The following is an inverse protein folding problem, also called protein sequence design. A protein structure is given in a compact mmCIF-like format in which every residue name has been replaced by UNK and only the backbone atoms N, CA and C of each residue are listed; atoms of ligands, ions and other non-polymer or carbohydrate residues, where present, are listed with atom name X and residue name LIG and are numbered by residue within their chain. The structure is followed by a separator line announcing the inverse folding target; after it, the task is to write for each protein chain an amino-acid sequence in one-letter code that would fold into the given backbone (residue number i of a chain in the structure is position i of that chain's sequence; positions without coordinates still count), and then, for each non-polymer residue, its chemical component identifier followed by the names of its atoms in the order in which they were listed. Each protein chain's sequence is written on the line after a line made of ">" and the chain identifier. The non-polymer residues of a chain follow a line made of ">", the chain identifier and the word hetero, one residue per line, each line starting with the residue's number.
data_IF_187228577897
#
_entry.id   IF_187228577897
#
_cell.length_a   1.000
_cell.length_b   1.000
_cell.length_c   1.000
_cell.angle_alpha   90.00
_cell.angle_beta   90.00
_cell.angle_gamma   90.00
#
_symmetry.space_group_name_H-M   'P 1'
#
loop_
_entity.id
_entity.type
_entity.pdbx_description
1 polymer ?
#
# COMPACT_ATOMS: atom_id res chain seq x y z
N UNK A 1 18.58 1.21 52.29
CA UNK A 1 18.21 0.30 53.27
C UNK A 1 16.36 0.30 53.73
N UNK A 2 15.75 1.18 53.45
CA UNK A 2 13.85 1.20 53.51
C UNK A 2 13.32 1.22 52.61
N UNK A 3 13.50 0.35 51.13
CA UNK A 3 13.15 0.20 50.14
C UNK A 3 13.72 -0.94 49.02
N UNK A 4 14.38 -1.62 49.79
CA UNK A 4 14.28 -3.24 49.11
C UNK A 4 13.68 -4.04 50.06
N UNK A 5 12.22 -4.37 50.56
CA UNK A 5 11.87 -5.41 51.67
C UNK A 5 10.40 -5.38 50.64
N UNK A 6 9.71 -4.52 49.97
CA UNK A 6 8.59 -4.55 49.34
C UNK A 6 8.30 -5.68 47.94
N UNK A 7 9.90 -5.60 47.08
CA UNK A 7 9.70 -6.28 45.88
C UNK A 7 10.15 -8.54 46.22
N UNK A 8 9.98 -8.69 47.15
CA UNK A 8 10.53 -9.72 48.02
C UNK A 8 8.84 -10.49 48.14
N UNK A 9 7.98 -9.86 48.18
CA UNK A 9 6.60 -10.69 48.37
C UNK A 9 5.60 -11.07 47.21
N UNK A 10 5.95 -11.08 46.28
CA UNK A 10 5.14 -11.09 45.04
C UNK A 10 6.04 -12.31 43.80
N UNK A 11 6.42 -12.77 44.40
CA UNK A 11 6.89 -14.18 43.63
C UNK A 11 6.94 -15.21 44.49
N UNK A 12 5.76 -15.90 44.98
CA UNK A 12 5.20 -17.35 45.46
C UNK A 12 3.84 -17.28 45.31
N UNK A 13 3.90 -17.35 43.24
CA UNK A 13 3.23 -18.58 43.11
C UNK A 13 2.94 -17.51 41.16
N UNK A 14 3.35 -18.70 40.23
CA UNK A 14 3.13 -18.83 39.01
C UNK A 14 4.11 -19.48 38.62
N UNK A 15 3.88 -21.03 38.54
CA UNK A 15 4.36 -21.89 37.57
C UNK A 15 4.73 -21.98 36.29
N UNK A 16 5.42 -21.92 35.59
CA UNK A 16 5.83 -22.06 34.08
C UNK A 16 4.98 -21.31 33.05
N UNK A 17 5.45 -20.83 32.33
CA UNK A 17 5.81 -20.67 30.86
C UNK A 17 6.21 -19.59 30.20
N UNK A 18 7.56 -19.99 29.62
CA UNK A 18 7.92 -19.57 28.43
C UNK A 18 8.56 -17.54 28.64
N UNK A 19 9.79 -17.42 29.18
CA UNK A 19 10.63 -16.38 29.39
C UNK A 19 11.34 -15.90 28.06
N UNK A 20 10.84 -15.32 26.01
CA UNK A 20 11.62 -15.40 26.18
C UNK A 20 10.89 -13.95 25.35
N UNK A 21 10.87 -12.93 25.69
CA UNK A 21 11.14 -11.15 25.74
C UNK A 21 11.73 -10.55 26.97
N UNK A 22 12.89 -9.55 26.46
CA UNK A 22 12.79 -8.41 27.19
C UNK A 22 13.99 -8.84 28.05
N UNK A 23 15.46 -8.56 27.42
CA UNK A 23 16.33 -7.70 28.13
C UNK A 23 16.72 -6.33 26.70
N UNK A 24 16.14 -5.78 26.79
CA UNK A 24 16.47 -4.32 26.38
C UNK A 24 16.14 -2.95 27.48
N UNK A 25 17.41 -2.68 28.03
CA UNK A 25 17.43 -1.08 28.76
C UNK A 25 18.58 -0.88 28.86
N UNK A 26 19.18 0.17 28.09
CA UNK A 26 19.89 1.20 28.47
C UNK A 26 21.30 1.35 28.38
N UNK A 27 22.48 1.04 27.86
CA UNK A 27 23.42 2.39 28.08
C UNK A 27 23.82 2.74 26.88
N UNK A 28 24.03 3.87 26.72
CA UNK A 28 24.34 4.32 25.37
C UNK A 28 26.19 4.07 25.11
N UNK A 29 26.91 4.39 23.99
CA UNK A 29 28.45 3.43 23.74
C UNK A 29 28.62 2.64 24.36
N UNK A 30 28.93 1.35 23.16
CA UNK A 30 30.32 0.68 22.63
C UNK A 30 29.27 0.05 21.37
N UNK A 31 30.15 0.15 19.89
CA UNK A 31 29.67 -1.10 19.03
C UNK A 31 30.48 -2.22 19.00
N UNK A 32 29.90 -3.28 20.01
CA UNK A 32 29.92 -4.81 19.38
C UNK A 32 29.06 -5.45 20.11
N UNK A 33 28.28 -6.01 19.09
CA UNK A 33 27.11 -7.25 19.37
C UNK A 33 28.13 -8.83 18.67
N UNK A 34 28.15 -8.80 19.98
CA UNK A 34 28.28 -10.62 20.05
C UNK A 34 27.34 -11.61 20.69
N UNK A 35 27.07 -12.13 19.63
CA UNK A 35 25.98 -13.60 19.23
C UNK A 35 26.26 -14.22 19.85
N UNK A 36 26.09 -14.74 21.39
CA UNK A 36 25.93 -16.30 21.85
C UNK A 36 24.90 -16.96 21.65
N UNK A 37 25.21 -17.63 20.98
CA UNK A 37 24.16 -18.92 20.90
C UNK A 37 24.20 -20.10 21.86
N UNK A 38 23.89 -19.76 23.19
CA UNK A 38 23.60 -20.79 24.48
C UNK A 38 22.13 -22.03 23.94
N UNK A 39 23.04 -22.83 23.62
CA UNK A 39 21.58 -24.22 23.65
C UNK A 39 21.86 -24.65 25.10
N UNK A 40 20.87 -24.01 25.94
CA UNK A 40 20.17 -25.11 27.28
C UNK A 40 19.85 -26.04 27.45
N UNK A 41 20.95 -26.96 27.54
CA UNK A 41 19.76 -28.35 28.16
C UNK A 41 19.81 -28.81 29.19
N UNK A 42 18.40 -28.81 29.87
CA UNK A 42 18.05 -28.53 31.22
C UNK A 42 19.10 -28.89 32.72
N UNK A 43 18.40 -27.92 33.33
CA UNK A 43 18.72 -28.49 35.32
C UNK A 43 18.41 -27.54 35.59
N UNK A 44 17.84 -27.75 37.01
CA UNK A 44 17.13 -26.55 37.93
C UNK A 44 18.39 -25.91 39.09
N UNK A 45 18.69 -24.78 38.92
CA UNK A 45 19.33 -23.54 40.43
C UNK A 45 20.66 -23.68 39.67
N UNK A 46 20.70 -22.02 39.28
CA UNK A 46 21.68 -21.58 38.99
C UNK A 46 21.39 -20.14 40.35
N UNK A 47 22.14 -19.92 40.97
CA UNK A 47 22.27 -18.34 41.78
C UNK A 47 23.46 -17.97 41.37
N UNK A 48 23.25 -16.96 40.60
CA UNK A 48 24.20 -15.81 39.79
C UNK A 48 24.43 -14.29 41.25
N UNK A 49 25.46 -14.87 41.74
CA UNK A 49 26.00 -13.68 42.68
C UNK A 49 26.94 -12.82 42.11
N UNK A 50 27.43 -11.74 41.77
CA UNK A 50 27.90 -10.80 41.81
C UNK A 50 28.84 -10.33 43.00
N UNK A 51 30.32 -10.02 42.58
CA UNK A 51 31.30 -10.24 43.69
C UNK A 51 31.73 -8.61 42.74
N UNK A 52 32.00 -7.33 43.33
CA UNK A 52 32.83 -6.39 42.79
C UNK A 52 34.32 -6.75 42.68
N UNK A 53 34.85 -6.98 42.27
CA UNK A 53 36.52 -7.02 41.87
C UNK A 53 36.79 -5.58 41.33
N UNK A 54 37.69 -4.78 41.77
CA UNK A 54 38.87 -3.81 41.92
C UNK A 54 40.16 -4.14 40.67
N UNK A 55 39.92 -4.18 40.01
CA UNK A 55 41.75 -4.63 39.43
C UNK A 55 41.58 -3.46 38.09
N UNK A 56 43.40 -3.38 38.09
CA UNK A 56 43.23 -1.71 37.66
C UNK A 56 44.08 -2.14 36.18
N UNK A 57 43.74 -0.90 35.38
CA UNK A 57 44.44 -0.68 33.98
C UNK A 57 44.91 -1.86 33.24
N UNK A 58 44.45 -2.57 31.95
CA UNK A 58 45.25 -3.37 30.96
C UNK A 58 44.00 -4.07 30.44
N UNK A 59 43.96 -4.11 29.33
CA UNK A 59 43.24 -4.26 28.28
C UNK A 59 43.69 -6.02 28.33
N UNK A 60 42.73 -7.11 28.99
CA UNK A 60 41.77 -8.71 29.07
C UNK A 60 40.89 -8.31 29.78
N UNK A 61 39.90 -8.63 29.71
CA UNK A 61 38.51 -8.80 30.63
C UNK A 61 38.30 -10.91 30.47
N UNK A 62 39.26 -11.57 30.89
CA UNK A 62 39.18 -12.83 31.01
C UNK A 62 37.69 -13.13 32.18
N UNK A 63 36.53 -12.69 31.85
CA UNK A 63 35.07 -13.57 32.45
C UNK A 63 35.25 -14.75 32.73
N UNK A 64 35.90 -15.04 34.34
CA UNK A 64 36.03 -16.06 34.98
C UNK A 64 34.87 -16.18 35.68
N UNK A 65 33.89 -17.56 35.25
CA UNK A 65 32.63 -18.41 35.36
C UNK A 65 33.30 -19.29 36.82
N UNK A 66 32.83 -18.81 37.65
CA UNK A 66 33.01 -19.94 39.12
C UNK A 66 32.08 -20.65 39.13
N UNK A 67 32.64 -22.03 38.64
CA UNK A 67 30.73 -23.25 38.55
C UNK A 67 32.42 -23.77 40.53
N UNK A 68 30.72 -24.12 41.49
CA UNK A 68 31.22 -25.02 42.09
C UNK A 68 30.30 -26.08 41.72
N UNK A 69 30.84 -27.62 41.84
CA UNK A 69 30.29 -28.49 42.13
C UNK A 69 31.23 -29.47 41.14
N UNK A 70 31.75 -30.69 41.85
CA UNK A 70 32.53 -31.66 41.28
C UNK A 70 32.70 -32.32 40.04
N UNK A 71 34.12 -32.63 40.04
CA UNK A 71 34.64 -33.79 38.84
C UNK A 71 34.84 -32.67 37.39
N UNK A 72 35.35 -32.00 37.13
CA UNK A 72 36.20 -32.17 35.77
C UNK A 72 37.31 -32.57 35.92
N UNK A 73 37.62 -33.72 35.21
CA UNK A 73 39.54 -34.25 34.90
C UNK A 73 39.53 -33.81 33.75
N UNK A 74 40.65 -32.59 33.78
CA UNK A 74 41.73 -32.19 32.76
C UNK A 74 42.27 -33.36 32.17
N UNK A 75 42.77 -33.54 30.82
CA UNK A 75 43.86 -34.14 30.33
C UNK A 75 44.17 -32.90 30.02
N UNK A 76 45.73 -33.05 29.88
CA UNK A 76 46.57 -32.01 28.74
C UNK A 76 47.28 -32.18 27.60
N UNK A 77 46.87 -31.36 26.22
CA UNK A 77 46.41 -31.53 25.43
C UNK A 77 48.41 -31.09 24.92
N UNK A 78 48.78 -32.17 24.58
CA UNK A 78 50.15 -32.39 23.64
C UNK A 78 50.29 -31.30 22.68
N UNK A 79 51.13 -30.11 22.41
CA UNK A 79 51.40 -29.78 21.31
C UNK A 79 51.67 -30.17 20.34
N UNK A 80 50.99 -29.61 18.92
CA UNK A 80 50.91 -30.14 17.67
C UNK A 80 50.94 -29.16 16.53
N UNK A 81 51.33 -29.15 15.42
CA UNK A 81 52.58 -28.12 14.70
C UNK A 81 51.79 -27.25 13.97
N UNK A 82 52.43 -26.59 13.30
CA UNK A 82 51.87 -25.47 12.26
C UNK A 82 51.42 -26.39 11.31
N UNK A 83 50.68 -25.60 10.13
CA UNK A 83 50.05 -25.89 8.63
C UNK A 83 48.36 -25.87 8.72
N UNK A 84 47.98 -25.44 8.32
CA UNK A 84 46.77 -25.38 7.41
C UNK A 84 46.20 -24.24 7.10
N UNK A 85 46.18 -24.04 5.63
CA UNK A 85 46.10 -22.76 4.83
C UNK A 85 44.31 -22.47 4.60
N UNK A 86 43.69 -21.04 5.77
CA UNK A 86 42.46 -20.37 5.21
C UNK A 86 42.32 -20.49 4.03
N UNK A 87 41.52 -21.63 3.40
CA UNK A 87 40.93 -21.65 2.35
C UNK A 87 39.64 -20.30 2.67
N UNK A 88 39.58 -19.04 1.84
CA UNK A 88 38.31 -18.16 2.08
C UNK A 88 37.09 -19.44 1.80
N UNK A 89 35.97 -19.31 2.83
CA UNK A 89 34.78 -19.98 2.12
C UNK A 89 34.41 -19.09 1.21
N UNK A 90 34.01 -19.38 -0.24
CA UNK A 90 33.26 -18.93 -1.38
C UNK A 90 31.96 -18.17 -0.62
N UNK A 91 32.87 -17.01 -0.88
CA UNK A 91 31.42 -15.51 -1.07
C UNK A 91 30.43 -16.28 -1.74
N UNK A 92 29.30 -16.54 -0.81
CA UNK A 92 27.69 -16.80 -1.51
C UNK A 92 27.33 -15.22 -2.37
N UNK A 93 27.41 -16.00 -3.87
CA UNK A 93 27.14 -14.69 -4.81
C UNK A 93 25.98 -13.82 -4.53
N UNK A 94 26.12 -12.49 -4.26
CA UNK A 94 25.42 -11.44 -3.83
C UNK A 94 24.16 -11.96 -5.01
N UNK A 95 23.04 -12.23 -4.48
CA UNK A 95 21.82 -12.14 -5.18
C UNK A 95 21.83 -10.97 -6.39
N UNK A 96 21.96 -11.42 -7.76
CA UNK A 96 21.82 -9.98 -8.84
C UNK A 96 21.21 -9.15 -8.76
N UNK A 97 21.16 -7.74 -8.75
CA UNK A 97 20.34 -7.22 -8.23
C UNK A 97 19.04 -7.26 -9.07
N UNK A 98 17.97 -7.39 -8.70
CA UNK A 98 16.80 -7.35 -9.02
C UNK A 98 16.09 -6.65 -10.13
N UNK A 99 16.73 -6.35 -11.32
CA UNK A 99 16.61 -4.59 -11.63
C UNK A 99 15.73 -5.30 -13.25
N UNK A 100 14.83 -5.87 -13.42
CA UNK A 100 14.35 -6.45 -14.49
C UNK A 100 13.10 -6.55 -14.30
N UNK A 101 12.04 -5.43 -14.69
CA UNK A 101 10.56 -6.33 -15.20
C UNK A 101 10.59 -7.18 -15.76
N UNK A 102 10.02 -8.56 -15.37
CA UNK A 102 9.05 -9.67 -15.88
C UNK A 102 7.44 -9.71 -16.12
N UNK A 103 7.39 -9.61 -17.00
CA UNK A 103 5.58 -9.38 -17.29
C UNK A 103 4.79 -10.36 -17.53
N UNK A 104 3.84 -11.08 -16.49
CA UNK A 104 3.09 -12.43 -16.91
C UNK A 104 1.52 -11.40 -17.23
N UNK A 105 1.05 -11.75 -18.18
CA UNK A 105 -0.29 -11.14 -18.55
C UNK A 105 -1.27 -12.01 -17.79
N UNK A 106 -2.14 -10.51 -17.56
CA UNK A 106 -3.50 -10.84 -16.07
C UNK A 106 -4.97 -10.38 -16.84
N UNK A 107 -5.80 -11.12 -16.63
CA UNK A 107 -7.27 -10.31 -17.13
C UNK A 107 -7.44 -9.03 -16.99
N UNK A 108 -6.53 -8.21 -16.28
CA UNK A 108 -6.86 -6.72 -16.50
C UNK A 108 -4.82 -6.32 -15.80
N UNK A 109 -4.14 -5.90 -17.21
CA UNK A 109 -2.95 -5.30 -17.24
C UNK A 109 -1.77 -6.68 -16.65
N UNK A 110 -0.79 -6.55 -15.99
CA UNK A 110 0.15 -7.30 -15.74
C UNK A 110 0.67 -7.59 -14.58
N UNK A 111 0.62 -8.89 -13.93
CA UNK A 111 2.09 -8.73 -12.88
C UNK A 111 3.39 -8.62 -13.01
N UNK A 112 3.68 -8.15 -11.93
CA UNK A 112 5.78 -7.67 -12.64
C UNK A 112 5.81 -8.30 -11.18
N UNK A 113 7.23 -9.43 -12.16
CA UNK A 113 8.02 -9.94 -11.08
C UNK A 113 9.81 -9.40 -11.50
N UNK A 114 10.59 -10.20 -10.92
CA UNK A 114 11.93 -9.81 -10.67
C UNK A 114 12.31 -8.56 -10.16
N UNK A 115 11.97 -7.73 -9.86
CA UNK A 115 12.21 -6.35 -9.26
C UNK A 115 11.26 -6.64 -7.81
N UNK A 116 12.43 -5.43 -6.85
CA UNK A 116 12.67 -5.33 -5.49
C UNK A 116 12.12 -3.78 -5.48
N UNK A 117 10.81 -3.38 -5.22
CA UNK A 117 10.80 -2.04 -5.15
C UNK A 117 11.01 -1.15 -3.68
N UNK A 118 11.43 -2.07 -2.65
CA UNK A 118 12.13 -1.60 -1.22
C UNK A 118 13.21 -0.99 -1.79
N UNK A 119 14.64 -1.31 -3.00
CA UNK A 119 15.60 -0.65 -3.61
C UNK A 119 15.72 0.47 -3.56
N UNK A 120 16.12 1.39 -2.95
CA UNK A 120 16.23 2.52 -3.23
C UNK A 120 17.17 3.38 -4.05
N UNK A 121 17.87 1.64 -4.99
CA UNK A 121 18.82 2.42 -5.86
C UNK A 121 18.49 1.87 -7.36
N UNK A 122 17.14 1.56 -7.57
CA UNK A 122 17.05 1.39 -8.98
C UNK A 122 16.86 2.33 -9.62
N UNK A 123 17.60 1.39 -10.76
CA UNK A 123 17.51 2.52 -12.31
C UNK A 123 16.82 3.47 -12.87
N UNK A 124 17.32 4.71 -12.93
CA UNK A 124 16.22 5.35 -13.75
C UNK A 124 15.80 5.00 -14.61
N UNK A 125 16.73 4.20 -15.37
CA UNK A 125 15.74 3.79 -16.58
C UNK A 125 14.62 2.42 -16.57
N UNK A 126 14.43 1.74 -15.34
CA UNK A 126 13.94 1.05 -14.81
C UNK A 126 12.35 1.54 -14.27
N UNK A 127 12.45 2.70 -13.82
CA UNK A 127 11.79 3.52 -12.78
C UNK A 127 11.06 4.12 -14.37
N UNK A 128 11.85 4.93 -15.50
CA UNK A 128 11.06 5.55 -16.71
C UNK A 128 10.31 4.39 -17.34
N UNK A 129 10.78 2.84 -17.35
CA UNK A 129 10.40 1.89 -18.06
C UNK A 129 8.45 1.65 -17.28
N UNK A 130 8.60 1.74 -15.87
CA UNK A 130 7.57 1.79 -15.24
C UNK A 130 6.22 2.74 -15.51
N UNK A 131 6.97 3.67 -15.36
CA UNK A 131 6.04 5.01 -15.66
C UNK A 131 5.11 4.70 -17.30
N UNK A 132 6.11 4.77 -18.21
CA UNK A 132 5.70 4.29 -19.72
C UNK A 132 4.15 2.85 -19.68
N UNK A 133 5.05 1.94 -18.39
CA UNK A 133 4.29 0.72 -18.58
C UNK A 133 2.61 0.64 -17.96
N UNK A 134 2.91 1.47 -16.64
CA UNK A 134 1.47 2.26 -16.30
C UNK A 134 0.66 2.44 -17.27
N UNK A 135 1.00 3.19 -18.30
CA UNK A 135 -0.20 3.79 -18.73
C UNK A 135 -0.52 2.90 -20.42
N UNK A 136 0.42 2.07 -20.74
CA UNK A 136 0.50 0.31 -21.74
C UNK A 136 -0.61 -0.45 -21.17
N UNK A 137 0.03 -0.51 -19.54
CA UNK A 137 -0.94 -1.95 -19.18
C UNK A 137 -1.71 -1.50 -18.34
N UNK A 138 -2.36 -0.34 -18.00
CA UNK A 138 -3.01 0.49 -17.27
C UNK A 138 -2.84 -0.01 -15.32
N UNK A 139 -2.73 -1.44 -15.22
CA UNK A 139 -2.66 -2.11 -13.97
C UNK A 139 -1.46 -2.86 -13.98
N UNK A 140 -0.19 -2.56 -12.88
CA UNK A 140 0.95 -2.86 -12.81
C UNK A 140 0.96 -3.84 -11.14
N UNK A 141 0.68 -5.09 -11.04
CA UNK A 141 1.19 -5.56 -9.93
C UNK A 141 2.11 -6.23 -9.66
N UNK A 142 3.37 -5.66 -8.85
CA UNK A 142 4.30 -6.11 -8.63
C UNK A 142 4.02 -6.71 -7.35
N UNK A 143 4.71 -8.38 -7.64
CA UNK A 143 4.51 -9.67 -6.95
C UNK A 143 5.33 -9.81 -5.37
N UNK A 144 5.42 -10.22 -4.50
CA UNK A 144 6.77 -10.58 -3.83
C UNK A 144 7.66 -9.74 -3.22
N UNK A 145 6.56 -8.22 -2.77
CA UNK A 145 7.21 -7.01 -2.56
C UNK A 145 7.42 -6.77 -0.86
N UNK A 146 6.30 -7.43 -0.25
CA UNK A 146 6.66 -7.67 1.18
C UNK A 146 6.01 -6.22 1.64
N UNK A 147 6.18 -5.79 2.67
CA UNK A 147 6.46 -4.70 3.84
C UNK A 147 7.52 -3.64 3.10
N UNK A 148 6.51 -2.55 1.94
CA UNK A 148 7.58 -1.25 1.89
C UNK A 148 6.85 -0.18 2.59
N UNK A 149 8.29 0.58 3.70
CA UNK A 149 8.09 1.42 4.66
C UNK A 149 7.33 2.44 3.98
N UNK A 150 6.76 3.44 4.62
CA UNK A 150 6.04 4.60 3.89
C UNK A 150 6.50 5.79 3.13
N UNK A 151 7.96 5.77 3.45
CA UNK A 151 8.86 6.77 3.14
C UNK A 151 9.39 6.24 1.45
N UNK A 152 9.36 4.83 1.31
CA UNK A 152 9.77 4.09 -0.03
C UNK A 152 8.23 4.27 -0.67
N UNK A 153 7.08 3.87 0.17
CA UNK A 153 5.79 4.05 -0.90
C UNK A 153 5.83 5.56 -1.64
N UNK A 154 6.10 6.80 -0.57
CA UNK A 154 6.03 8.03 -1.37
C UNK A 154 7.24 8.40 -2.43
N UNK A 155 8.16 7.66 -2.37
CA UNK A 155 9.14 7.93 -3.46
C UNK A 155 8.98 7.09 -4.64
N UNK A 156 8.27 6.20 -4.25
CA UNK A 156 7.57 4.92 -5.79
C UNK A 156 6.42 6.25 -6.24
N UNK A 157 5.46 6.56 -5.43
CA UNK A 157 4.45 7.28 -6.20
C UNK A 157 5.02 8.66 -6.92
N UNK A 158 6.29 9.34 -6.41
CA UNK A 158 6.92 10.49 -6.89
C UNK A 158 7.45 10.41 -7.94
N UNK A 159 7.59 8.93 -8.41
CA UNK A 159 8.14 8.56 -9.88
C UNK A 159 7.06 8.91 -10.65
N UNK A 160 5.53 9.17 -10.60
CA UNK A 160 4.88 9.84 -11.14
C UNK A 160 4.35 11.35 -11.17
N UNK A 161 4.70 12.05 -10.09
CA UNK A 161 4.53 13.07 -10.03
C UNK A 161 4.40 13.77 -8.74
N UNK A 162 3.68 14.87 -8.44
CA UNK A 162 3.41 15.34 -7.06
C UNK A 162 2.14 14.90 -6.42
N UNK A 163 2.83 14.57 -4.54
CA UNK A 163 1.30 13.32 -4.25
C UNK A 163 0.49 14.49 -3.51
N UNK A 164 -1.16 14.04 -3.88
CA UNK A 164 -1.87 14.96 -3.20
C UNK A 164 -2.10 14.37 -1.98
N UNK A 165 -2.34 14.90 -0.32
CA UNK A 165 -2.74 14.67 0.38
C UNK A 165 -4.27 15.43 1.31
N UNK A 166 -5.24 15.31 1.06
CA UNK A 166 -6.32 16.00 1.39
C UNK A 166 -7.02 15.27 2.08
N UNK A 167 -7.11 14.11 2.60
CA UNK A 167 -7.47 13.40 3.71
C UNK A 167 -6.71 12.98 4.73
N UNK A 168 -7.82 13.53 5.98
CA UNK A 168 -7.39 13.30 7.34
C UNK A 168 -6.73 11.85 7.89
N UNK A 169 -5.76 11.80 7.76
CA UNK A 169 -4.66 10.11 8.02
C UNK A 169 -4.60 9.69 9.16
N UNK A 170 -5.14 8.49 9.35
CA UNK A 170 -5.35 7.73 10.45
C UNK A 170 -3.76 7.79 11.27
N UNK A 171 -3.88 7.87 12.86
CA UNK A 171 -2.60 7.72 13.83
C UNK A 171 -1.95 6.56 12.95
N UNK A 172 -1.87 5.64 12.80
CA UNK A 172 -1.67 4.48 11.92
C UNK A 172 -1.14 4.39 10.56
N UNK A 173 -1.43 5.53 9.75
CA UNK A 173 -0.81 5.96 8.31
C UNK A 173 0.66 5.42 8.92
N UNK A 174 1.56 5.15 7.92
CA UNK A 174 2.91 5.31 8.10
C UNK A 174 3.75 6.38 7.18
N UNK A 175 2.96 7.40 6.56
CA UNK A 175 3.19 8.47 6.27
C UNK A 175 2.32 9.94 6.10
N UNK A 176 2.52 10.84 6.13
CA UNK A 176 1.59 11.76 6.07
C UNK A 176 0.50 11.92 4.28
N UNK A 177 1.46 11.20 3.41
CA UNK A 177 0.87 11.26 2.51
C UNK A 177 0.37 10.01 2.22
N UNK A 178 0.42 8.73 2.98
CA UNK A 178 -0.47 7.16 2.61
C UNK A 178 -1.49 7.35 3.87
N UNK A 179 -2.85 7.03 2.98
CA UNK A 179 -3.97 6.97 3.52
C UNK A 179 -4.18 5.42 3.64
N UNK A 180 -4.26 4.77 4.97
CA UNK A 180 -4.22 3.95 5.56
C UNK A 180 -5.74 3.48 5.67
N UNK A 181 -6.44 2.36 4.96
CA UNK A 181 -7.62 2.03 4.85
C UNK A 181 -7.95 0.52 5.52
N UNK A 182 -8.81 0.57 6.66
CA UNK A 182 -9.18 -0.60 7.21
C UNK A 182 -10.42 -1.03 7.08
N UNK A 183 -10.86 -2.16 7.66
CA UNK A 183 -12.07 -2.65 7.96
C UNK A 183 -12.21 -2.73 9.88
N UNK A 184 -11.16 -1.83 9.79
CA UNK A 184 -11.02 -1.75 11.51
C UNK A 184 -11.06 -0.44 11.71
N UNK A 185 -11.96 0.04 12.21
CA UNK A 185 -11.69 1.60 12.48
C UNK A 185 -10.29 1.84 14.02
N UNK A 186 -9.82 0.75 14.74
CA UNK A 186 -8.58 1.19 14.82
C UNK A 186 -7.15 1.03 14.17
N UNK A 187 -7.30 0.48 13.12
CA UNK A 187 -6.67 0.07 12.15
C UNK A 187 -6.09 0.83 10.82
N UNK A 188 -7.75 1.74 10.50
CA UNK A 188 -7.45 2.45 9.52
C UNK A 188 -8.54 2.97 9.43
N UNK A 189 -8.90 4.00 8.25
CA UNK A 189 -10.28 4.98 7.58
C UNK A 189 -11.24 3.44 7.19
N UNK A 190 -12.34 3.33 7.53
CA UNK A 190 -13.06 2.57 6.81
C UNK A 190 -14.41 3.14 5.56
N UNK A 191 -14.72 2.85 5.06
CA UNK A 191 -15.90 3.57 4.40
C UNK A 191 -15.32 4.01 3.15
N UNK A 192 -14.25 4.10 2.74
CA UNK A 192 -13.63 4.72 1.39
C UNK A 192 -13.83 3.95 0.49
N UNK A 193 -14.24 4.47 -0.53
CA UNK A 193 -14.18 3.96 -2.21
C UNK A 193 -15.52 2.66 -2.45
N UNK A 194 -16.23 2.54 -1.47
CA UNK A 194 -17.39 1.85 -0.99
C UNK A 194 -18.91 2.00 -1.42
N UNK A 195 -18.53 3.24 -1.87
CA UNK A 195 -19.86 3.86 -2.48
C UNK A 195 -20.36 4.07 -3.68
N UNK A 196 -19.68 2.81 -4.43
CA UNK A 196 -19.53 2.69 -6.02
C UNK A 196 -18.31 2.57 -7.11
N UNK A 197 -18.86 2.73 -8.99
CA UNK A 197 -17.71 2.31 -9.53
C UNK A 197 -17.01 4.04 -9.42
N UNK A 198 -16.40 4.44 -9.38
CA UNK A 198 -15.53 5.54 -9.46
C UNK A 198 -13.94 5.56 -10.00
N UNK A 199 -13.32 7.03 -10.29
CA UNK A 199 -11.95 7.61 -10.54
C UNK A 199 -12.35 8.00 -8.97
N UNK A 200 -10.31 7.91 -8.77
CA UNK A 200 -10.06 8.62 -7.58
C UNK A 200 -10.27 10.37 -7.73
N UNK A 201 -10.09 10.85 -7.01
CA UNK A 201 -10.19 12.50 -7.31
C UNK A 201 -10.96 13.47 -8.26
N UNK A 202 -12.26 12.41 -8.63
CA UNK A 202 -12.94 12.97 -9.79
C UNK A 202 -13.81 13.99 -9.82
N UNK A 203 -14.03 14.36 -8.17
CA UNK A 203 -14.62 15.72 -7.20
C UNK A 203 -13.33 17.47 -7.83
N UNK A 204 -12.20 16.93 -7.81
CA UNK A 204 -11.07 17.86 -8.65
C UNK A 204 -11.38 18.33 -9.86
N UNK A 205 -10.95 19.24 -10.21
CA UNK A 205 -10.92 19.87 -11.76
C UNK A 205 -9.75 18.93 -12.53
N UNK A 206 -8.92 18.45 -11.78
CA UNK A 206 -7.79 17.64 -12.41
C UNK A 206 -7.72 16.45 -11.67
N UNK A 207 -8.55 15.19 -12.13
CA UNK A 207 -8.31 13.92 -11.35
C UNK A 207 -7.04 13.47 -11.29
N UNK A 208 -7.03 12.60 -9.72
CA UNK A 208 -5.30 11.94 -10.00
C UNK A 208 -4.93 10.95 -10.65
N UNK A 209 -4.18 11.16 -11.36
CA UNK A 209 -3.12 10.48 -12.21
C UNK A 209 -2.78 9.39 -12.08
N UNK A 210 -2.47 8.91 -11.16
CA UNK A 210 -2.06 7.41 -10.74
C UNK A 210 -2.06 7.29 -9.07
N UNK A 211 -2.66 6.22 -8.99
CA UNK A 211 -3.24 5.47 -7.48
C UNK A 211 -2.29 4.08 -7.05
N UNK A 212 -1.51 4.58 -6.09
CA UNK A 212 -0.66 3.35 -5.56
C UNK A 212 -1.36 2.55 -4.57
N UNK A 213 -1.55 0.85 -4.24
CA UNK A 213 -1.94 0.49 -3.65
C UNK A 213 -1.12 -0.71 -3.05
N UNK A 214 -0.47 -0.96 -1.83
CA UNK A 214 0.38 -1.79 -1.12
C UNK A 214 -0.72 -2.26 -0.11
N UNK A 215 -0.61 -3.82 0.21
CA UNK A 215 -1.58 -4.34 0.52
C UNK A 215 -0.79 -5.14 1.64
N UNK A 216 -1.35 -4.83 3.17
CA UNK A 216 -0.91 -5.59 4.30
C UNK A 216 -1.70 -6.40 4.92
N UNK A 217 -3.06 -6.65 5.12
CA UNK A 217 -3.22 -7.52 5.29
C UNK A 217 -4.80 -7.87 4.60
N UNK A 218 -4.69 -9.13 4.16
CA UNK A 218 -5.44 -9.83 3.26
C UNK A 218 -6.99 -10.01 4.24
N UNK A 219 -7.81 -9.77 4.12
CA UNK A 219 -9.53 -10.85 3.97
C UNK A 219 -9.52 -12.37 3.40
N UNK A 220 -10.43 -12.36 4.22
CA UNK A 220 -10.89 -14.11 3.43
C UNK A 220 -11.73 -13.44 2.08
N UNK A 221 -12.21 -12.18 2.07
CA UNK A 221 -13.12 -11.48 0.70
C UNK A 221 -12.94 -10.37 0.47
N UNK A 222 -13.41 -9.96 0.04
CA UNK A 222 -13.06 -7.86 0.03
C UNK A 222 -12.17 -7.44 -0.99
N UNK A 223 -12.20 -7.85 -2.39
CA UNK A 223 -11.17 -7.45 -3.18
C UNK A 223 -11.56 -6.33 -3.45
N UNK A 224 -10.42 -5.47 -4.79
CA UNK A 224 -10.73 -4.08 -5.32
C UNK A 224 -11.29 -4.80 -6.63
N UNK A 225 -12.00 -4.32 -7.33
CA UNK A 225 -12.85 -4.96 -8.92
C UNK A 225 -12.44 -3.62 -9.21
N UNK A 226 -11.81 -3.90 -10.55
CA UNK A 226 -11.49 -2.43 -11.86
C UNK A 226 -12.35 -3.19 -12.84
N UNK A 227 -12.57 -2.02 -13.81
CA UNK A 227 -13.12 -1.92 -15.22
C UNK A 227 -12.58 -1.24 -16.22
N UNK A 228 -12.21 -1.46 -17.09
CA UNK A 228 -11.13 -0.39 -17.63
C UNK A 228 -11.96 0.23 -18.96
N UNK A 229 -11.82 1.77 -19.27
CA UNK A 229 -12.70 2.50 -19.99
C UNK A 229 -12.80 2.03 -21.14
N UNK A 230 -11.64 1.98 -21.76
CA UNK A 230 -12.08 1.73 -23.60
C UNK A 230 -12.08 0.61 -23.79
N UNK A 231 -12.12 -0.44 -22.97
CA UNK A 231 -13.24 -1.65 -23.49
C UNK A 231 -14.59 -1.67 -23.19
N UNK A 232 -15.04 -1.12 -22.33
CA UNK A 232 -16.30 -0.37 -21.83
C UNK A 232 -16.90 0.11 -22.43
N UNK A 233 -16.19 1.48 -23.31
CA UNK A 233 -16.37 2.41 -24.11
C UNK A 233 -16.77 1.76 -25.88
N UNK A 234 -15.82 1.31 -26.16
CA UNK A 234 -16.12 0.06 -26.86
C UNK A 234 -17.16 -0.78 -27.26
N UNK A 235 -17.53 -1.29 -26.24
CA UNK A 235 -18.28 -1.99 -25.95
C UNK A 235 -20.06 -1.71 -25.89
N UNK A 236 -20.38 -0.27 -25.84
CA UNK A 236 -21.33 0.60 -25.62
C UNK A 236 -22.16 0.87 -26.80
N UNK A 237 -23.42 0.39 -27.05
CA UNK A 237 -24.20 0.33 -28.43
C UNK A 237 -23.71 2.08 -28.97
N UNK A 238 -24.07 2.18 -30.44
CA UNK A 238 -23.72 3.67 -30.88
C UNK A 238 -24.71 4.71 -30.33
N UNK A 239 -25.97 4.17 -30.12
CA UNK A 239 -27.17 5.25 -29.33
C UNK A 239 -26.47 5.72 -27.94
N UNK A 240 -26.43 4.68 -27.41
CA UNK A 240 -25.87 4.74 -25.45
C UNK A 240 -24.51 5.87 -25.53
N UNK A 241 -23.47 5.63 -26.66
CA UNK A 241 -22.05 6.37 -26.93
C UNK A 241 -22.89 7.61 -26.93
N UNK A 242 -23.29 8.03 -28.24
CA UNK A 242 -23.92 9.49 -28.32
C UNK A 242 -24.62 9.81 -27.36
N UNK A 243 -25.35 9.52 -26.82
CA UNK A 243 -26.07 10.22 -25.90
C UNK A 243 -24.90 10.24 -25.08
N UNK A 244 -23.87 9.42 -24.23
CA UNK A 244 -23.08 9.41 -23.14
C UNK A 244 -21.99 10.62 -23.94
N UNK A 245 -21.85 10.52 -24.50
CA UNK A 245 -20.71 11.75 -25.48
C UNK A 245 -21.61 13.64 -24.80
N UNK A 246 -22.67 13.68 -25.02
CA UNK A 246 -23.31 14.57 -24.51
C UNK A 246 -23.66 14.78 -23.18
N UNK A 247 -23.00 14.42 -21.91
CA UNK A 247 -22.90 14.46 -20.48
C UNK A 247 -21.22 14.92 -20.42
N UNK A 248 -22.10 15.99 -18.95
CA UNK A 248 -20.87 16.69 -18.48
C UNK A 248 -21.54 16.33 -16.74
N UNK A 249 -20.85 16.23 -16.35
CA UNK A 249 -20.77 15.97 -14.61
C UNK A 249 -20.52 16.68 -13.68
N UNK A 250 -21.44 17.27 -12.76
CA UNK A 250 -21.81 17.73 -11.37
C UNK A 250 -21.52 16.60 -9.90
N UNK A 251 -20.24 17.38 -9.35
CA UNK A 251 -19.86 16.25 -8.02
C UNK A 251 -20.31 17.22 -6.90
N UNK A 252 -20.37 16.24 -5.94
CA UNK A 252 -20.44 16.68 -4.45
C UNK A 252 -19.14 16.85 -4.12
N UNK A 253 -18.82 18.19 -3.04
CA UNK A 253 -17.96 18.70 -2.02
C UNK A 253 -18.37 18.02 -0.97
N UNK A 254 -17.23 17.08 -0.03
CA UNK A 254 -17.62 15.72 0.80
C UNK A 254 -17.57 17.25 2.07
N UNK A 255 -17.16 18.06 1.98
CA UNK A 255 -17.01 19.07 3.11
C UNK A 255 -18.06 20.01 2.87
N UNK A 256 -19.70 19.27 3.40
CA UNK A 256 -20.77 19.70 3.97
C UNK A 256 -21.40 21.62 3.71
N UNK A 257 -21.24 21.90 2.22
CA UNK A 257 -21.85 22.81 1.72
C UNK A 257 -22.90 23.35 0.84
N UNK A 258 -24.14 22.98 1.34
CA UNK A 258 -25.36 23.50 0.76
C UNK A 258 -26.20 23.94 -0.72
N UNK A 259 -26.93 22.47 -0.92
CA UNK A 259 -27.59 22.02 -1.84
C UNK A 259 -28.02 22.26 -3.36
N UNK A 260 -27.66 24.10 -3.25
CA UNK A 260 -29.19 24.56 -3.92
C UNK A 260 -28.40 26.08 -4.70
N UNK A 261 -27.24 25.00 -5.22
CA UNK A 261 -26.57 26.34 -6.52
C UNK A 261 -24.78 25.12 -6.57
N UNK A 262 -24.80 24.46 -7.33
CA UNK A 262 -23.63 23.61 -7.52
C UNK A 262 -23.06 23.35 -9.28
N UNK A 263 -22.55 24.75 -9.48
CA UNK A 263 -21.34 24.39 -10.13
C UNK A 263 -20.09 23.39 -9.07
N UNK A 264 -19.03 22.94 -10.18
CA UNK A 264 -18.19 22.10 -9.28
C UNK A 264 -17.24 23.01 -8.14
N UNK A 265 -17.31 23.14 -6.69
CA UNK A 265 -16.86 23.90 -5.87
C UNK A 265 -15.26 24.44 -5.66
N UNK A 266 -14.53 23.50 -6.47
CA UNK A 266 -13.25 24.27 -6.98
C UNK A 266 -13.18 24.91 -8.06
N UNK A 267 -14.05 24.95 -9.39
CA UNK A 267 -13.71 25.28 -10.52
C UNK A 267 -14.95 26.36 -11.28
N UNK A 268 -16.24 26.12 -10.36
CA UNK A 268 -17.37 27.03 -11.41
C UNK A 268 -17.89 26.21 -12.28
N UNK A 269 -17.58 25.39 -12.84
CA UNK A 269 -18.28 24.60 -14.14
C UNK A 269 -18.38 23.24 -14.12
N UNK A 270 -18.94 22.82 -14.67
CA UNK A 270 -19.04 21.31 -15.18
C UNK A 270 -18.31 20.69 -15.43
N UNK A 271 -17.80 19.27 -15.15
CA UNK A 271 -16.67 18.70 -15.67
C UNK A 271 -16.90 17.66 -16.82
N UNK A 272 -16.20 17.79 -17.89
CA UNK A 272 -16.72 15.78 -18.98
C UNK A 272 -17.01 15.10 -18.35
N UNK A 273 -17.84 14.21 -18.92
CA UNK A 273 -18.14 12.55 -18.00
C UNK A 273 -17.34 12.02 -19.25
N UNK A 274 -17.53 12.17 -20.18
CA UNK A 274 -16.88 11.36 -21.51
C UNK A 274 -15.05 12.14 -21.37
N UNK A 275 -13.92 11.24 -21.95
CA UNK A 275 -13.05 12.36 -22.01
C UNK A 275 -11.94 11.38 -22.97
N UNK A 276 -10.63 11.81 -23.24
CA UNK A 276 -9.94 10.93 -23.74
C UNK A 276 -8.51 10.93 -23.01
N UNK A 277 -8.22 10.17 -22.51
CA UNK A 277 -7.10 9.33 -21.62
C UNK A 277 -5.72 10.83 -22.08
N UNK A 278 -5.39 11.31 -21.09
CA UNK A 278 -4.17 12.41 -21.74
C UNK A 278 -2.75 11.82 -22.09
N UNK A 279 -2.84 10.98 -22.00
CA UNK A 279 -1.42 10.54 -22.07
C UNK A 279 -1.24 9.30 -23.58
N UNK A 280 -2.30 8.63 -23.26
CA UNK A 280 -2.72 7.48 -24.90
C UNK A 280 -3.67 7.68 -25.51
N UNK A 281 -4.56 8.93 -25.57
CA UNK A 281 -5.60 9.10 -26.00
C UNK A 281 -7.19 8.36 -25.79
N UNK A 282 -7.10 7.22 -25.50
CA UNK A 282 -8.11 6.17 -25.50
C UNK A 282 -9.08 6.87 -24.52
N UNK A 283 -10.74 6.24 -25.10
CA UNK A 283 -12.07 6.73 -24.85
C UNK A 283 -11.67 6.57 -22.83
N UNK A 284 -12.33 7.51 -21.92
CA UNK A 284 -12.26 7.11 -20.69
C UNK A 284 -13.65 7.84 -20.14
N UNK A 285 -13.90 7.44 -18.85
CA UNK A 285 -15.12 8.05 -17.93
C UNK A 285 -14.15 8.59 -16.95
N UNK A 286 -15.05 10.03 -16.32
CA UNK A 286 -14.71 10.75 -14.88
C UNK A 286 -15.88 10.68 -14.40
N UNK A 287 -16.08 10.13 -13.28
CA UNK A 287 -17.35 9.79 -12.51
C UNK A 287 -16.91 9.14 -11.29
N UNK A 288 -17.96 9.87 -10.41
CA UNK A 288 -18.39 8.59 -8.83
C UNK A 288 -19.81 8.07 -8.78
N UNK A 289 -20.24 7.10 -8.76
CA UNK A 289 -20.97 6.77 -8.58
C UNK A 289 -21.61 6.53 -7.39
N UNK A 290 -21.18 6.97 -6.54
CA UNK A 290 -21.90 7.37 -5.07
C UNK A 290 -21.84 8.94 -4.85
N UNK A 291 -21.48 9.93 -5.67
CA UNK A 291 -20.64 11.14 -5.52
C UNK A 291 -21.12 12.15 -6.49
N UNK A 292 -21.72 11.63 -7.40
CA UNK A 292 -22.43 12.63 -8.61
C UNK A 292 -23.34 12.95 -8.16
N UNK A 293 -23.48 14.38 -8.04
CA UNK A 293 -24.85 15.04 -7.58
C UNK A 293 -25.79 15.55 -8.84
N UNK A 294 -25.27 15.58 -9.60
CA UNK A 294 -26.21 15.56 -11.06
C UNK A 294 -24.95 15.56 -12.52
N UNK A 295 -25.73 15.35 -13.64
CA UNK A 295 -25.36 15.68 -14.80
C UNK A 295 -26.08 16.50 -15.52
N UNK A 296 -24.99 17.94 -16.48
CA UNK A 296 -25.56 18.74 -17.56
C UNK A 296 -25.26 17.70 -19.16
N UNK A 297 -26.48 18.25 -19.26
CA UNK A 297 -26.52 17.74 -21.29
C UNK A 297 -26.16 18.96 -22.12
N UNK A 298 -25.59 18.73 -22.93
CA UNK A 298 -25.00 20.22 -24.03
C UNK A 298 -24.59 20.97 -22.96
N UNK A 299 -23.84 21.26 -22.13
CA UNK A 299 -22.74 22.34 -21.66
C UNK A 299 -22.30 22.87 -22.67
N UNK A 300 -22.89 24.42 -22.76
CA UNK A 300 -22.55 25.56 -23.60
C UNK A 300 -23.44 25.95 -24.84
N UNK A 301 -24.11 24.97 -24.69
CA UNK A 301 -24.77 25.41 -26.22
C UNK A 301 -26.32 25.50 -25.95
N UNK A 302 -27.30 26.26 -26.96
CA UNK A 302 -28.58 26.56 -26.33
C UNK A 302 -29.47 25.43 -25.84
N UNK A 303 -29.09 24.22 -25.84
CA UNK A 303 -29.60 22.90 -25.77
C UNK A 303 -29.46 22.21 -24.42
N UNK A 304 -28.78 23.65 -23.65
CA UNK A 304 -28.17 22.98 -21.85
C UNK A 304 -29.32 22.92 -20.87
N UNK A 305 -29.02 21.86 -20.09
CA UNK A 305 -29.82 21.30 -19.36
C UNK A 305 -29.74 20.38 -18.44
N UNK A 306 -29.51 20.78 -17.13
CA UNK A 306 -29.34 19.87 -15.69
C UNK A 306 -30.54 19.02 -15.50
N UNK A 307 -29.58 17.40 -15.50
CA UNK A 307 -30.67 16.71 -14.56
C UNK A 307 -31.48 16.49 -13.62
N UNK A 308 -32.42 16.41 -13.52
CA UNK A 308 -32.97 15.98 -12.31
C UNK A 308 -32.60 15.25 -11.35
N UNK A 309 -33.20 14.87 -10.34
CA UNK A 309 -32.47 13.94 -9.07
C UNK A 309 -32.81 12.60 -9.71
N UNK A 310 -34.40 12.59 -10.50
CA UNK A 310 -34.40 10.92 -10.65
C UNK A 310 -33.76 10.53 -12.28
N UNK A 311 -33.62 11.06 -12.95
CA UNK A 311 -32.42 11.48 -14.25
C UNK A 311 -31.29 11.18 -13.83
N UNK A 312 -30.89 11.68 -13.15
CA UNK A 312 -29.09 11.19 -11.91
C UNK A 312 -29.40 9.77 -12.07
N UNK A 313 -29.92 9.62 -11.16
CA UNK A 313 -29.95 8.14 -10.69
C UNK A 313 -30.25 7.12 -11.43
N UNK A 314 -30.96 7.56 -12.90
CA UNK A 314 -31.01 6.64 -13.92
C UNK A 314 -29.80 6.26 -14.49
N UNK A 315 -29.57 7.61 -14.85
CA UNK A 315 -27.77 7.28 -15.54
C UNK A 315 -26.91 6.81 -14.58
N UNK A 316 -26.92 6.62 -13.25
CA UNK A 316 -25.60 6.10 -12.49
C UNK A 316 -26.40 4.88 -12.53
N UNK A 317 -27.66 4.36 -12.75
CA UNK A 317 -27.84 2.78 -12.63
C UNK A 317 -27.11 2.17 -13.96
N UNK A 318 -27.77 2.87 -15.09
CA UNK A 318 -27.11 2.64 -16.30
C UNK A 318 -25.41 2.81 -16.49
N UNK A 319 -25.07 3.16 -15.77
CA UNK A 319 -23.83 3.09 -16.06
C UNK A 319 -23.21 1.77 -15.50
N UNK A 320 -23.84 1.69 -13.82
CA UNK A 320 -23.35 0.50 -13.56
C UNK A 320 -24.06 -0.74 -14.35
N UNK A 321 -24.91 -0.68 -14.67
CA UNK A 321 -25.47 -1.90 -15.49
C UNK A 321 -24.60 -2.44 -16.98
N UNK A 322 -24.40 -0.89 -17.68
CA UNK A 322 -23.44 -1.04 -18.66
C UNK A 322 -21.39 -1.34 -18.23
N UNK A 323 -21.46 -1.11 -16.86
CA UNK A 323 -20.32 -1.74 -16.18
C UNK A 323 -20.09 -3.43 -15.90
N UNK A 324 -21.70 -3.93 -15.32
CA UNK A 324 -21.65 -5.09 -14.84
C UNK A 324 -22.28 -6.43 -15.68
N UNK A 325 -23.03 -5.77 -16.89
CA UNK A 325 -23.87 -6.07 -17.86
C UNK A 325 -22.76 -7.62 -18.13
N UNK A 326 -23.52 -8.36 -18.99
CA UNK A 326 -23.23 -9.77 -19.70
C UNK A 326 -21.80 -10.35 -18.38
N UNK A 327 -22.77 -11.00 -17.33
CA UNK A 327 -22.38 -11.38 -16.04
C UNK A 327 -20.73 -11.13 -15.82
N UNK A 328 -20.58 -8.95 -15.25
CA UNK A 328 -19.40 -8.66 -15.44
C UNK A 328 -18.35 -9.09 -16.25
N UNK A 329 -18.43 -9.42 -17.62
CA UNK A 329 -17.67 -9.74 -18.31
C UNK A 329 -16.15 -8.88 -18.29
N UNK A 330 -16.14 -7.55 -18.28
CA UNK A 330 -15.46 -6.39 -18.42
C UNK A 330 -14.61 -6.37 -16.68
N UNK A 331 -15.57 -6.70 -15.60
CA UNK A 331 -14.53 -6.70 -14.92
C UNK A 331 -13.74 -7.57 -14.10
N UNK A 332 -12.25 -7.15 -13.39
CA UNK A 332 -11.75 -7.83 -13.22
C UNK A 332 -11.63 -7.28 -11.62
N UNK A 333 -11.75 -8.25 -10.50
CA UNK A 333 -11.58 -8.07 -9.47
C UNK A 333 -10.05 -8.94 -8.99
N UNK A 334 -9.45 -7.72 -8.10
CA UNK A 334 -8.04 -8.32 -8.02
C UNK A 334 -7.70 -8.92 -6.32
N UNK A 335 -7.97 -10.48 -7.02
CA UNK A 335 -7.89 -11.45 -5.31
C UNK A 335 -6.43 -10.80 -4.64
N UNK A 336 -6.24 -10.09 -3.71
CA UNK A 336 -5.21 -9.33 -3.39
C UNK A 336 -4.36 -10.75 -2.15
N UNK A 337 -2.97 -10.42 -2.07
CA UNK A 337 -2.09 -11.13 -1.70
C UNK A 337 -1.12 -10.00 -0.83
N UNK A 338 -0.61 -10.82 0.59
CA UNK A 338 -0.09 -9.59 1.38
C UNK A 338 1.44 -9.59 0.75
N UNK A 339 1.54 -7.98 0.29
CA UNK A 339 2.79 -7.75 -0.14
C UNK A 339 2.40 -7.71 -1.65
N UNK A 340 1.66 -7.48 -2.17
CA UNK A 340 0.88 -7.02 -3.71
C UNK A 340 1.23 -5.60 -3.24
N UNK A 341 2.15 -5.17 -4.48
CA UNK A 341 2.47 -3.12 -4.89
C UNK A 341 2.03 -3.23 -6.15
N UNK A 342 0.41 -2.52 -6.36
CA UNK A 342 -0.20 -2.55 -7.35
C UNK A 342 -0.01 -0.89 -7.65
N UNK A 343 0.13 -0.74 -8.86
CA UNK A 343 0.25 0.84 -9.26
C UNK A 343 -0.98 1.11 -10.55
N UNK A 344 -1.60 1.25 -10.40
CA UNK A 344 -3.32 1.59 -11.14
C UNK A 344 -3.09 3.20 -12.14
N UNK A 345 -3.06 2.91 -13.15
CA UNK A 345 -3.58 4.53 -14.36
C UNK A 345 -4.80 4.73 -13.94
N UNK A 346 -5.13 5.75 -12.63
CA UNK A 346 -6.37 6.30 -12.48
C UNK A 346 -7.70 6.60 -13.07
N UNK A 347 -6.58 7.31 -14.73
CA UNK A 347 -8.05 8.10 -15.50
C UNK A 347 -8.33 6.82 -16.54
N UNK A 348 -7.37 5.95 -16.64
CA UNK A 348 -7.95 4.79 -17.50
C UNK A 348 -8.64 3.79 -16.82
N UNK A 349 -9.26 3.54 -15.67
CA UNK A 349 -9.50 2.50 -14.61
C UNK A 349 -10.87 2.81 -13.64
N UNK A 350 -11.87 2.55 -13.55
CA UNK A 350 -12.86 2.77 -12.97
C UNK A 350 -12.35 1.83 -11.94
N UNK A 351 -12.66 1.82 -10.68
CA UNK A 351 -12.08 1.04 -9.51
C UNK A 351 -13.68 1.10 -8.45
N UNK A 352 -13.85 0.05 -7.76
CA UNK A 352 -14.92 -0.02 -6.53
C UNK A 352 -14.40 -0.99 -5.21
N UNK A 353 -14.00 -0.86 -4.28
CA UNK A 353 -14.08 -1.35 -3.11
C UNK A 353 -15.11 -2.21 -2.95
N UNK A 354 -15.46 -3.43 -3.09
CA UNK A 354 -16.58 -4.77 -3.29
C UNK A 354 -17.51 -4.56 -1.82
N UNK A 355 -18.52 -4.73 -1.05
CA UNK A 355 -19.07 -4.33 -0.31
C UNK A 355 -19.08 -5.09 0.66
N UNK A 356 -18.20 -6.45 0.76
CA UNK A 356 -17.53 -7.12 1.21
C UNK A 356 -16.36 -6.93 1.92
N UNK A 357 -15.67 -5.53 1.29
CA UNK A 357 -14.65 -5.39 2.11
C UNK A 357 -14.99 -4.58 3.06
N UNK A 358 -15.76 -4.52 3.15
CA UNK A 358 -16.47 -3.21 4.56
C UNK A 358 -17.10 -4.12 5.60
N UNK A 359 -16.79 -5.40 5.41
CA UNK A 359 -17.66 -6.81 6.40
C UNK A 359 -16.34 -6.35 8.04
N UNK A 360 -17.36 -6.58 9.03
CA UNK A 360 -16.53 -6.55 10.28
C UNK A 360 -15.17 -7.77 10.50
N UNK A 361 -13.95 -7.43 10.99
CA UNK A 361 -12.77 -8.06 11.25
C UNK A 361 -13.29 -9.73 11.39
N UNK A 362 -14.58 -9.62 12.45
CA UNK A 362 -15.13 -11.15 13.02
C UNK A 362 -15.99 -11.93 11.23
N UNK A 363 -15.88 -10.96 10.38
CA UNK A 363 -16.67 -12.43 9.59
C UNK A 363 -16.15 -12.43 8.23
N UNK A 364 -14.86 -11.70 7.73
CA UNK A 364 -13.82 -12.05 6.51
C UNK A 364 -11.78 -11.34 6.95
N UNK A 365 -11.54 -11.25 8.44
CA UNK A 365 -10.52 -11.07 9.01
C UNK A 365 -10.44 -9.63 8.46
N UNK A 366 -9.05 -9.14 9.14
CA UNK A 366 -8.78 -8.24 8.83
C UNK A 366 -8.01 -7.87 7.60
N UNK A 367 -8.55 -6.62 7.31
CA UNK A 367 -8.16 -5.45 5.55
C UNK A 367 -7.54 -4.45 6.00
N UNK A 368 -6.34 -4.88 5.71
CA UNK A 368 -5.41 -3.29 5.64
C UNK A 368 -4.80 -3.05 4.24
N UNK A 369 -5.14 -2.01 4.02
CA UNK A 369 -4.11 -1.32 2.12
C UNK A 369 -3.85 0.17 2.50
N UNK A 370 -2.66 0.60 2.18
CA UNK A 370 -1.83 1.56 2.11
C UNK A 370 -2.28 2.56 0.94
N UNK A 371 -3.00 3.49 0.73
CA UNK A 371 -3.12 4.31 -0.36
C UNK A 371 -2.29 5.22 -1.06
N UNK A 372 -1.54 6.02 -1.88
CA UNK A 372 -0.94 6.77 -2.13
C UNK A 372 -1.68 7.35 -3.58
N UNK A 373 -1.78 8.97 -3.91
CA UNK A 373 -2.61 9.15 -4.95
C UNK A 373 -1.82 10.72 -5.54
N UNK A 374 -1.74 10.47 -6.69
CA UNK A 374 -0.70 11.30 -7.71
C UNK A 374 -1.79 12.68 -8.64
N UNK A 375 -0.94 13.48 -7.87
CA UNK A 375 -1.62 14.84 -8.80
C UNK A 375 -1.97 15.18 -9.78
N UNK A 376 -3.16 15.51 -10.74
CA UNK A 376 -3.30 15.56 -12.09
C UNK A 376 -2.97 16.11 -12.77
N UNK A 377 -2.88 16.39 -14.15
CA UNK A 377 -2.16 17.73 -14.48
C UNK A 377 -3.30 18.09 -15.57
N UNK A 378 -4.32 17.38 -16.05
CA UNK A 378 -4.55 18.27 -17.10
C UNK A 378 -6.21 17.97 -16.15
N UNK A 379 -6.89 18.48 -16.63
CA UNK A 379 -8.71 18.44 -16.69
C UNK A 379 -9.59 17.36 -17.84
N UNK A 380 -10.65 16.98 -17.33
CA UNK A 380 -10.73 15.81 -18.29
C UNK A 380 -11.16 16.44 -19.62
N UNK A 381 -11.30 16.23 -21.07
CA UNK A 381 -11.55 16.61 -22.28
C UNK A 381 -11.20 15.88 -22.93
N UNK A 382 -12.15 16.23 -24.06
CA UNK A 382 -12.77 15.36 -25.86
C UNK A 382 -11.20 14.80 -26.60
N UNK A 383 -10.68 15.85 -26.45
CA UNK A 383 -9.49 15.61 -27.32
C UNK A 383 -8.16 15.85 -26.10
N UNK A 384 -7.29 14.91 -26.60
CA UNK A 384 -5.82 15.00 -26.20
C UNK A 384 -5.03 16.17 -26.74
N UNK A 385 -4.94 16.87 -25.59
CA UNK A 385 -3.65 17.87 -25.81
C UNK A 385 -2.63 17.70 -26.37
N UNK A 386 -2.35 17.89 -27.70
CA UNK A 386 -1.33 17.73 -28.49
C UNK A 386 0.16 19.10 -28.26
N UNK A 387 0.53 18.64 -27.23
CA UNK A 387 1.57 19.70 -26.26
C UNK A 387 1.20 20.12 -25.11
N UNK A 388 1.97 20.53 -24.31
CA UNK A 388 3.67 20.77 -24.48
C UNK A 388 4.84 19.95 -23.02
N UNK A 389 5.63 19.93 -23.85
CA UNK A 389 6.80 19.36 -23.20
C UNK A 389 7.79 20.43 -22.09
#
# INVERSE_FOLDING_TARGET
>A
DKEMETVGRCLKSLRTFTLLRMLMLILPFCKLFVYVKIEIVHYENIEIGCVPSKLGSGDDAITQILTCGRDIRFQPLLPRPNICNVTEAPTQPHPKPLHQLHYRPAPLGVEVRSVDLKDPDLPDSLVQQVRRDVHRHRLLIFKDQGVINGTRHVEIARWFGELKSDWKNHPRSPHKHIIRLSNDKREGLGGVGATGWHIDGSFYEKPYSVALYHIIAVPERGDTAFVPFKELVESLSPETRARWDRLWRVDHRWEGRNPLLYSHPVTGHPNHFFYSHPVTGHPALCFHNGGTNAFVWDYGTDQERQTDARETQLLLREIHHEITKDNNRLVYSHKWKAGDFIIADNLALGHYATPESQLPVSKIGLRILHRAVVEGKWPPRKKVQTGDN
#
